data_IF_901333467039
#
_entry.id   IF_901333467039
#
_cell.length_a   1.000
_cell.length_b   1.000
_cell.length_c   1.000
_cell.angle_alpha   90.00
_cell.angle_beta   90.00
_cell.angle_gamma   90.00
#
_symmetry.space_group_name_H-M   'P 1'
#
loop_
_entity.id
_entity.type
_entity.pdbx_description
1 polymer ?
#
# COMPACT_ATOMS: atom_id res chain seq x y z
N UNK A 1 -8.13 -9.68 -7.50
CA UNK A 1 -8.81 -11.17 -7.15
C UNK A 1 -9.48 -11.42 -6.40
N UNK A 2 -8.72 -11.88 -5.24
CA UNK A 2 -9.21 -12.67 -3.87
C UNK A 2 -10.39 -10.97 -3.23
N UNK A 3 -9.70 -9.90 -3.51
CA UNK A 3 -11.09 -8.89 -3.15
C UNK A 3 -12.37 -8.76 -4.31
N UNK A 4 -12.50 -9.43 -5.42
CA UNK A 4 -12.87 -9.59 -6.57
C UNK A 4 -14.43 -11.23 -5.83
N UNK A 5 -13.14 -11.36 -5.71
CA UNK A 5 -13.67 -13.33 -5.45
C UNK A 5 -15.28 -13.00 -4.53
N UNK A 6 -14.43 -12.42 -2.98
CA UNK A 6 -14.74 -11.71 -1.47
C UNK A 6 -15.70 -10.71 -1.87
N UNK A 7 -16.33 -10.30 -2.96
CA UNK A 7 -16.84 -8.49 -3.04
C UNK A 7 -16.61 -7.63 -2.28
N UNK A 8 -14.90 -7.53 -2.02
CA UNK A 8 -14.43 -6.52 -1.40
C UNK A 8 -14.13 -4.87 -2.44
N UNK A 9 -14.50 -5.70 -3.76
CA UNK A 9 -14.07 -4.97 -4.74
C UNK A 9 -14.52 -5.55 -6.04
N UNK A 10 -15.23 -5.16 -7.07
CA UNK A 10 -15.96 -4.41 -6.98
C UNK A 10 -17.28 -4.82 -6.73
N UNK A 11 -18.87 -3.77 -5.85
CA UNK A 11 -19.74 -4.86 -5.05
C UNK A 11 -20.75 -5.47 -5.84
N UNK A 12 -20.09 -6.30 -6.54
CA UNK A 12 -21.45 -7.40 -6.59
C UNK A 12 -21.22 -7.68 -5.09
N UNK A 13 -22.80 -8.70 -4.99
CA UNK A 13 -23.59 -9.42 -3.48
C UNK A 13 -22.46 -10.57 -3.96
N UNK A 14 -21.44 -11.05 -4.12
CA UNK A 14 -21.18 -12.21 -4.56
C UNK A 14 -21.78 -13.24 -3.62
N UNK A 15 -22.36 -14.25 -4.27
CA UNK A 15 -22.78 -15.59 -3.33
C UNK A 15 -21.58 -15.87 -2.45
N UNK A 16 -22.32 -16.22 -1.25
CA UNK A 16 -21.62 -16.46 0.17
C UNK A 16 -20.61 -17.62 -0.04
N UNK A 17 -20.91 -18.51 -1.00
CA UNK A 17 -20.37 -20.11 -1.19
C UNK A 17 -19.90 -19.77 -2.32
N UNK A 18 -19.55 -18.98 -3.13
CA UNK A 18 -18.31 -18.27 -4.09
C UNK A 18 -17.66 -17.88 -3.42
N UNK A 19 -17.44 -17.16 -2.69
CA UNK A 19 -16.47 -16.37 -1.62
C UNK A 19 -15.81 -17.32 -0.74
N UNK A 20 -16.55 -18.28 -0.14
CA UNK A 20 -16.14 -19.53 1.03
C UNK A 20 -15.07 -20.39 -0.35
N UNK A 21 -15.76 -20.90 -1.38
CA UNK A 21 -14.79 -21.80 -1.97
C UNK A 21 -14.17 -21.17 -3.16
N UNK A 22 -13.98 -19.71 -3.74
CA UNK A 22 -13.05 -19.25 -4.28
C UNK A 22 -11.58 -19.29 -3.55
N UNK A 23 -11.32 -19.39 -2.21
CA UNK A 23 -10.30 -19.91 -1.62
C UNK A 23 -9.41 -21.46 -1.52
N UNK A 24 -10.50 -22.25 -1.99
CA UNK A 24 -10.25 -23.36 -1.98
C UNK A 24 -8.87 -23.92 -2.73
N UNK A 25 -8.71 -24.86 -2.62
CA UNK A 25 -7.10 -25.41 -3.56
C UNK A 25 -7.33 -25.28 -5.07
N UNK A 26 -8.74 -25.98 -5.42
CA UNK A 26 -9.01 -25.76 -6.29
C UNK A 26 -9.93 -24.42 -7.11
N UNK A 27 -10.23 -23.44 -5.53
CA UNK A 27 -10.89 -22.52 -6.31
C UNK A 27 -10.81 -21.43 -7.25
N UNK A 28 -11.35 -20.79 -7.76
CA UNK A 28 -11.01 -19.67 -8.81
C UNK A 28 -9.65 -19.08 -8.62
N UNK A 29 -9.43 -18.71 -7.06
CA UNK A 29 -8.64 -17.35 -6.99
C UNK A 29 -7.34 -18.21 -7.36
N UNK A 30 -7.73 -19.74 -6.63
CA UNK A 30 -5.40 -20.25 -7.12
C UNK A 30 -5.67 -20.67 -8.17
N UNK A 31 -6.33 -21.56 -8.71
CA UNK A 31 -6.45 -21.13 -10.71
C UNK A 31 -5.82 -20.32 -11.00
N UNK A 32 -6.85 -18.99 -10.94
CA UNK A 32 -5.86 -17.71 -11.86
C UNK A 32 -4.83 -17.23 -11.51
N UNK A 33 -4.13 -17.62 -10.04
CA UNK A 33 -3.02 -16.98 -9.90
C UNK A 33 -2.59 -18.42 -9.99
N UNK A 34 -2.22 -19.21 -10.24
CA UNK A 34 -1.89 -20.66 -11.01
C UNK A 34 -1.07 -20.14 -12.73
N UNK A 35 -2.36 -19.82 -13.71
CA UNK A 35 -2.05 -19.56 -14.45
C UNK A 35 -1.22 -18.19 -14.93
N UNK A 36 -1.52 -17.55 -13.97
CA UNK A 36 -0.84 -16.00 -13.98
C UNK A 36 0.48 -16.50 -13.68
N UNK A 37 0.70 -16.92 -12.69
CA UNK A 37 2.34 -17.75 -12.44
C UNK A 37 2.82 -18.61 -13.59
N UNK A 38 2.17 -19.56 -14.50
CA UNK A 38 2.43 -19.89 -15.80
C UNK A 38 2.88 -18.65 -16.77
N UNK A 39 2.19 -18.47 -16.97
CA UNK A 39 2.02 -17.26 -17.83
C UNK A 39 3.43 -16.05 -17.79
N UNK A 40 3.59 -15.44 -16.47
CA UNK A 40 5.10 -15.04 -16.01
C UNK A 40 6.65 -16.10 -16.33
N UNK A 41 6.17 -17.04 -16.52
CA UNK A 41 7.43 -17.90 -16.76
C UNK A 41 7.23 -17.86 -17.62
N UNK A 42 6.74 -18.53 -18.21
CA UNK A 42 6.47 -18.63 -20.13
C UNK A 42 7.17 -17.01 -20.63
N UNK A 43 6.52 -16.04 -20.18
CA UNK A 43 6.90 -14.69 -20.47
C UNK A 43 8.64 -14.07 -20.11
N UNK A 44 8.97 -14.73 -18.85
CA UNK A 44 9.78 -14.70 -18.62
C UNK A 44 11.09 -15.62 -19.53
N UNK A 45 10.92 -16.51 -20.25
CA UNK A 45 11.92 -17.28 -21.00
C UNK A 45 11.64 -16.60 -21.90
N UNK A 46 10.69 -16.57 -22.76
CA UNK A 46 10.62 -15.76 -24.17
C UNK A 46 11.56 -14.41 -24.02
N UNK A 47 11.37 -13.45 -23.48
CA UNK A 47 11.78 -12.34 -23.17
C UNK A 47 13.60 -12.76 -23.00
N UNK A 48 13.63 -13.95 -22.08
CA UNK A 48 15.51 -13.82 -22.20
C UNK A 48 16.06 -14.81 -23.44
N UNK A 49 14.76 -15.56 -24.28
CA UNK A 49 15.49 -15.87 -25.45
C UNK A 49 15.40 -15.05 -26.46
N UNK A 50 14.87 -13.84 -27.13
CA UNK A 50 14.37 -12.91 -27.72
C UNK A 50 15.63 -11.77 -27.24
N UNK A 51 15.98 -11.61 -26.33
CA UNK A 51 16.74 -10.36 -25.84
C UNK A 51 18.68 -10.88 -26.63
N UNK A 52 18.55 -11.42 -27.63
CA UNK A 52 20.00 -10.87 -28.67
C UNK A 52 20.82 -9.49 -28.37
N UNK A 53 20.29 -8.48 -27.29
CA UNK A 53 21.39 -7.05 -27.13
C UNK A 53 22.34 -7.61 -25.80
N UNK A 54 23.58 -6.78 -26.11
CA UNK A 54 24.57 -6.86 -25.52
C UNK A 54 24.14 -6.85 -23.51
N UNK A 55 23.13 -6.38 -23.40
CA UNK A 55 22.34 -5.99 -22.11
C UNK A 55 21.35 -7.05 -21.31
N UNK A 56 21.74 -8.09 -20.76
CA UNK A 56 20.62 -8.81 -20.10
C UNK A 56 19.39 -7.95 -19.27
N UNK A 57 17.98 -7.91 -19.74
CA UNK A 57 16.88 -6.92 -19.42
C UNK A 57 16.67 -8.06 -17.65
N UNK A 58 16.19 -7.17 -16.99
CA UNK A 58 15.60 -7.38 -16.14
C UNK A 58 14.02 -7.67 -15.59
N UNK A 59 13.55 -8.91 -15.66
CA UNK A 59 12.17 -9.53 -15.38
C UNK A 59 11.77 -9.59 -14.22
N UNK A 60 10.80 -8.66 -13.83
CA UNK A 60 9.76 -9.10 -12.58
C UNK A 60 8.78 -9.05 -12.03
N UNK A 61 8.22 -8.90 -10.95
CA UNK A 61 6.47 -8.66 -11.16
C UNK A 61 6.40 -7.06 -10.11
N UNK A 62 5.47 -6.84 -10.38
CA UNK A 62 4.90 -5.69 -9.45
C UNK A 62 3.69 -6.18 -8.36
N UNK A 63 3.97 -6.60 -7.54
CA UNK A 63 2.76 -7.01 -6.03
C UNK A 63 2.95 -6.31 -5.18
N UNK A 64 1.14 -6.52 -5.30
CA UNK A 64 0.62 -5.22 -4.24
C UNK A 64 0.25 -6.41 -2.78
N UNK A 65 0.95 -5.62 -1.81
CA UNK A 65 1.05 -6.12 -0.38
C UNK A 65 0.76 -4.71 0.64
N UNK A 66 0.14 -5.71 1.59
CA UNK A 66 -0.94 -4.53 2.65
C UNK A 66 -0.66 -5.00 3.88
N UNK A 67 -0.25 -3.64 4.84
CA UNK A 67 0.24 -4.23 6.37
C UNK A 67 -0.84 -4.50 7.01
N UNK A 68 -1.21 -5.44 7.01
CA UNK A 68 -2.97 -6.14 7.92
C UNK A 68 -2.99 -6.14 9.42
N UNK A 69 -3.46 -5.45 10.08
CA UNK A 69 -4.07 -5.95 11.41
C UNK A 69 -5.08 -6.33 11.97
N UNK A 70 -5.15 -6.89 12.76
CA UNK A 70 -6.57 -7.02 13.26
C UNK A 70 -7.30 -6.18 14.33
N UNK A 71 -8.64 -6.32 14.15
CA UNK A 71 -8.95 -5.34 15.23
C UNK A 71 -9.30 -5.46 16.51
N UNK A 72 -9.49 -6.65 16.49
CA UNK A 72 -9.81 -7.12 18.14
C UNK A 72 -8.81 -8.66 18.39
N UNK A 73 -8.92 -9.51 19.07
CA UNK A 73 -7.91 -10.96 19.23
C UNK A 73 -8.91 -11.96 18.78
N UNK A 74 -10.46 -11.83 18.59
CA UNK A 74 -10.95 -12.65 17.45
C UNK A 74 -10.38 -12.65 15.88
N UNK A 75 -9.83 -11.31 15.65
CA UNK A 75 -9.76 -11.73 14.33
C UNK A 75 -8.63 -11.73 13.47
N UNK A 76 -7.48 -12.45 14.61
CA UNK A 76 -6.25 -12.76 14.34
C UNK A 76 -5.97 -13.64 13.79
N UNK A 77 -6.95 -14.60 13.55
CA UNK A 77 -7.19 -15.71 12.78
C UNK A 77 -7.68 -15.84 10.91
N UNK A 78 -8.01 -14.63 11.28
CA UNK A 78 -8.63 -14.22 9.93
C UNK A 78 -7.42 -13.26 9.13
N UNK A 79 -6.73 -12.29 9.74
CA UNK A 79 -5.47 -11.79 9.66
C UNK A 79 -4.34 -13.11 8.77
N UNK A 80 -3.87 -13.59 9.59
CA UNK A 80 -3.13 -14.78 9.58
C UNK A 80 -3.36 -15.67 8.29
N UNK A 81 -4.92 -15.81 8.27
CA UNK A 81 -5.30 -16.66 7.23
C UNK A 81 -5.11 -15.89 5.84
N UNK A 82 -5.40 -14.05 5.28
CA UNK A 82 -5.25 -13.79 4.36
C UNK A 82 -3.91 -13.15 4.34
N UNK A 83 -2.57 -12.91 5.29
CA UNK A 83 -1.85 -13.15 5.02
C UNK A 83 -1.16 -14.33 4.42
N UNK A 84 -1.80 -15.43 4.77
CA UNK A 84 -1.15 -16.58 4.51
C UNK A 84 -1.09 -17.09 2.64
N UNK A 85 -2.56 -16.18 2.39
CA UNK A 85 -3.22 -16.43 1.02
C UNK A 85 -2.39 -15.26 -0.34
N UNK A 86 -2.51 -14.29 0.76
CA UNK A 86 -2.01 -12.95 -0.18
C UNK A 86 -0.16 -12.11 -0.61
N UNK A 87 0.18 -13.03 0.59
CA UNK A 87 1.74 -12.37 0.85
C UNK A 87 2.78 -12.83 -0.35
N UNK A 88 2.45 -14.11 0.01
CA UNK A 88 3.98 -14.83 -0.40
C UNK A 88 3.37 -15.63 -1.77
N UNK A 89 2.36 -16.93 -1.65
CA UNK A 89 2.07 -17.80 -2.29
C UNK A 89 2.49 -17.75 -4.02
N UNK A 90 2.36 -16.78 -4.52
CA UNK A 90 1.91 -16.32 -5.78
C UNK A 90 3.47 -15.80 -6.54
N UNK A 91 4.33 -14.86 -5.51
CA UNK A 91 5.79 -14.54 -5.37
C UNK A 91 6.02 -15.97 -5.30
N UNK A 92 6.19 -16.96 -4.68
CA UNK A 92 6.70 -18.40 -4.11
C UNK A 92 6.83 -19.02 -5.64
N UNK A 93 5.42 -19.25 -6.32
CA UNK A 93 5.57 -19.87 -7.30
C UNK A 93 6.12 -19.50 -8.90
N UNK A 94 6.92 -18.14 -8.41
CA UNK A 94 7.74 -17.86 -9.42
C UNK A 94 8.79 -17.35 -9.31
N UNK A 95 9.71 -17.50 -8.02
CA UNK A 95 10.83 -16.72 -7.54
C UNK A 95 11.65 -18.00 -8.33
N UNK A 96 11.73 -18.21 -9.01
CA UNK A 96 12.71 -19.17 -9.64
C UNK A 96 13.16 -18.61 -11.46
N UNK A 97 12.05 -17.16 -11.81
CA UNK A 97 12.09 -17.23 -12.99
C UNK A 97 11.98 -15.51 -12.48
N UNK A 98 12.65 -14.82 -11.59
CA UNK A 98 12.66 -13.70 -11.07
C UNK A 98 13.73 -13.28 -10.96
N UNK A 99 14.58 -11.70 -11.76
CA UNK A 99 15.66 -10.83 -11.42
C UNK A 99 15.38 -9.75 -10.29
N UNK A 100 13.74 -9.42 -10.14
CA UNK A 100 14.10 -8.29 -9.05
C UNK A 100 12.25 -8.43 -8.71
N UNK A 101 11.83 -8.09 -7.40
CA UNK A 101 10.49 -8.45 -6.76
C UNK A 101 9.87 -6.79 -6.47
N UNK A 102 8.91 -6.09 -7.52
CA UNK A 102 8.43 -4.93 -7.38
C UNK A 102 7.02 -5.46 -6.31
N UNK A 103 7.28 -3.85 -5.53
CA UNK A 103 6.36 -3.64 -4.34
C UNK A 103 5.26 -2.69 -4.31
N UNK A 104 4.43 -2.99 -4.52
CA UNK A 104 2.98 -2.11 -4.56
C UNK A 104 2.78 -1.61 -2.97
N UNK A 105 2.93 -1.01 -2.28
CA UNK A 105 2.40 -0.70 -0.83
C UNK A 105 1.44 0.56 -1.32
N UNK A 106 0.34 0.43 -0.06
CA UNK A 106 -0.45 2.17 -0.26
C UNK A 106 -0.48 2.10 1.37
N UNK A 107 -0.40 1.32 2.51
CA UNK A 107 -0.76 1.40 4.28
C UNK A 107 -0.93 0.69 4.55
N UNK A 108 -2.11 0.17 5.37
CA UNK A 108 -2.10 -0.81 6.49
C UNK A 108 -4.41 -1.12 6.03
N UNK A 109 -4.14 -1.97 6.40
CA UNK A 109 -5.67 -2.54 6.88
C UNK A 109 -6.11 -2.82 7.72
N UNK A 110 -7.59 -2.89 8.62
CA UNK A 110 -7.68 -3.20 9.51
C UNK A 110 -9.07 -4.61 9.30
N UNK A 111 -9.02 -5.60 9.85
CA UNK A 111 -9.54 -6.33 9.76
C UNK A 111 -10.54 -6.69 10.70
N UNK A 112 -12.06 -6.93 11.15
CA UNK A 112 -12.90 -7.28 11.88
C UNK A 112 -13.85 -8.34 10.97
N UNK A 113 -13.90 -9.30 11.67
CA UNK A 113 -14.38 -10.22 10.91
C UNK A 113 -14.58 -10.42 9.43
N UNK A 114 -15.24 -11.01 8.74
CA UNK A 114 -15.19 -10.59 7.03
C UNK A 114 -15.37 -9.01 6.47
N UNK A 115 -14.92 -8.34 7.14
CA UNK A 115 -14.71 -7.38 6.69
C UNK A 115 -13.36 -6.35 6.95
N UNK A 116 -13.21 -5.05 6.22
CA UNK A 116 -11.97 -4.15 6.63
C UNK A 116 -12.68 -2.86 7.49
N UNK A 117 -12.39 -3.09 8.83
CA UNK A 117 -12.67 -1.71 10.19
C UNK A 117 -12.25 -0.54 9.72
N UNK A 118 -12.98 0.20 10.16
CA UNK A 118 -12.81 2.00 9.69
C UNK A 118 -11.91 2.17 11.36
N UNK A 119 -10.92 2.99 11.92
CA UNK A 119 -10.43 2.80 12.91
C UNK A 119 -10.43 4.33 13.34
N UNK A 120 -11.52 5.12 13.73
CA UNK A 120 -11.29 6.53 13.96
C UNK A 120 -10.46 7.39 14.40
N UNK A 121 -8.97 7.17 14.88
CA UNK A 121 -8.14 7.55 15.26
C UNK A 121 -6.66 7.32 14.94
N UNK A 122 -7.57 6.41 13.62
CA UNK A 122 -6.17 6.51 12.64
C UNK A 122 -6.38 7.13 11.30
N UNK A 123 -5.26 7.82 10.63
CA UNK A 123 -5.40 8.42 9.14
C UNK A 123 -5.77 7.96 8.16
N UNK A 124 -6.20 8.32 7.47
CA UNK A 124 -7.10 7.60 6.22
C UNK A 124 -6.58 8.03 4.87
N UNK A 125 -6.13 7.51 3.70
CA UNK A 125 -6.47 7.89 2.37
C UNK A 125 -7.66 8.05 2.11
N UNK A 126 -8.42 8.93 0.63
CA UNK A 126 -9.62 9.24 0.55
C UNK A 126 -10.27 7.81 -0.14
N UNK A 127 -9.23 6.99 -0.53
CA UNK A 127 -9.66 5.54 -1.13
C UNK A 127 -9.70 4.28 0.24
N UNK A 128 -9.92 4.67 1.41
CA UNK A 128 -9.82 4.43 2.46
C UNK A 128 -8.85 3.35 3.26
N UNK A 129 -7.70 3.24 2.55
CA UNK A 129 -6.17 2.68 3.10
C UNK A 129 -5.49 3.54 4.33
N UNK A 130 -5.56 2.82 5.30
CA UNK A 130 -4.98 3.56 6.55
C UNK A 130 -3.10 3.72 6.67
N UNK A 131 -3.31 5.21 6.90
CA UNK A 131 -1.44 5.76 6.62
C UNK A 131 -0.72 4.69 7.77
N UNK A 132 0.46 3.93 7.33
CA UNK A 132 1.11 3.33 7.96
C UNK A 132 2.73 3.49 7.11
N UNK A 133 3.34 4.04 7.39
CA UNK A 133 4.90 3.71 6.71
C UNK A 133 5.74 2.80 7.58
N UNK A 134 5.50 2.71 8.84
CA UNK A 134 5.67 1.51 9.25
C UNK A 134 5.56 0.37 8.99
N UNK A 135 4.13 -0.17 8.06
CA UNK A 135 4.19 -1.20 7.43
C UNK A 135 4.68 -1.37 6.32
N UNK A 136 5.64 -0.37 5.61
CA UNK A 136 6.27 -0.59 4.14
C UNK A 136 8.06 -1.58 5.01
N UNK A 137 7.95 -0.61 5.81
CA UNK A 137 9.26 -1.29 6.70
C UNK A 137 9.28 -3.00 7.25
N UNK A 138 8.30 -3.25 7.49
CA UNK A 138 8.10 -4.15 8.05
C UNK A 138 7.89 -5.83 7.11
N UNK A 139 6.96 -5.08 5.92
CA UNK A 139 7.38 -5.75 4.74
C UNK A 139 8.31 -6.17 4.10
N UNK A 140 9.72 -4.77 3.90
CA UNK A 140 10.58 -5.11 3.24
C UNK A 140 11.23 -6.13 3.73
N UNK A 141 11.50 -5.76 5.37
CA UNK A 141 12.08 -6.78 6.04
C UNK A 141 11.73 -8.34 5.44
N UNK A 142 10.66 -8.60 5.68
CA UNK A 142 9.60 -10.19 5.72
C UNK A 142 10.09 -10.29 4.32
N UNK A 143 9.67 -10.00 3.14
CA UNK A 143 10.47 -10.51 2.30
C UNK A 143 11.89 -10.33 1.83
N UNK A 144 12.81 -9.89 2.40
CA UNK A 144 14.21 -9.90 1.92
C UNK A 144 14.71 -11.34 3.17
N UNK A 145 13.49 -11.24 4.19
CA UNK A 145 13.95 -12.59 4.82
C UNK A 145 13.98 -13.54 4.08
N UNK A 146 12.28 -13.78 3.55
CA UNK A 146 11.92 -15.10 3.25
C UNK A 146 12.45 -15.11 1.23
N UNK A 147 13.13 -14.28 0.57
CA UNK A 147 14.10 -14.21 -0.53
C UNK A 147 15.36 -14.14 -0.38
N UNK A 148 16.19 -14.26 0.90
CA UNK A 148 17.46 -14.15 1.03
C UNK A 148 18.55 -14.51 0.03
N UNK A 149 18.01 -16.18 0.15
CA UNK A 149 18.99 -16.79 -0.36
C UNK A 149 19.03 -16.58 -1.88
N UNK A 150 17.78 -15.97 -2.39
CA UNK A 150 17.97 -15.95 -3.78
C UNK A 150 18.47 -14.46 -4.30
N UNK A 151 18.82 -13.90 -3.43
CA UNK A 151 19.88 -12.65 -3.39
C UNK A 151 18.94 -11.83 -4.74
N UNK A 152 17.70 -11.39 -4.22
CA UNK A 152 17.10 -10.25 -5.26
C UNK A 152 16.38 -9.45 -4.62
N UNK A 153 16.72 -8.10 -5.97
CA UNK A 153 16.16 -6.84 -5.52
C UNK A 153 14.92 -6.21 -4.99
N UNK A 154 14.73 -5.38 -4.71
CA UNK A 154 13.63 -5.11 -4.59
C UNK A 154 13.28 -3.45 -5.30
N UNK A 155 11.87 -3.21 -6.09
CA UNK A 155 11.55 -2.02 -6.42
C UNK A 155 10.75 -1.24 -5.41
N UNK A 156 10.33 -0.27 -5.19
CA UNK A 156 8.72 0.42 -4.58
C UNK A 156 8.04 0.34 -5.95
N UNK A 157 7.52 -0.44 -6.35
CA UNK A 157 7.08 -0.30 -8.13
C UNK A 157 6.30 0.70 -7.65
N UNK A 158 4.99 0.76 -6.67
CA UNK A 158 4.16 1.40 -6.61
C UNK A 158 4.09 1.91 -4.93
N UNK A 159 3.90 3.88 -4.54
CA UNK A 159 3.62 3.79 -3.34
C UNK A 159 3.28 5.46 -3.38
N UNK A 160 1.88 5.22 -2.71
CA UNK A 160 1.14 6.38 -2.62
C UNK A 160 -0.41 6.87 -1.96
N UNK A 161 -0.96 8.21 -2.40
CA UNK A 161 -2.15 7.95 -1.39
C UNK A 161 -2.78 8.53 -1.86
N UNK A 162 -4.49 8.98 -1.74
CA UNK A 162 -5.40 9.41 -2.66
C UNK A 162 -5.58 10.78 -1.68
N UNK A 163 -5.37 11.97 -1.96
CA UNK A 163 -5.83 12.93 -1.05
C UNK A 163 -5.71 14.01 -2.25
N UNK A 164 -7.05 14.73 -2.51
CA UNK A 164 -7.22 15.87 -2.92
C UNK A 164 -6.92 17.30 -2.76
N UNK A 165 -6.62 17.29 -0.87
CA UNK A 165 -5.80 18.66 -0.31
C UNK A 165 -4.87 18.78 -0.31
N UNK A 166 -3.63 17.21 -0.73
CA UNK A 166 -2.02 17.38 -0.77
C UNK A 166 -1.82 17.16 0.82
N UNK A 167 -2.55 17.63 1.34
CA UNK A 167 -2.04 17.49 3.11
C UNK A 167 -1.17 16.74 3.51
N UNK A 168 -1.97 15.34 3.11
CA UNK A 168 -1.21 13.99 3.63
C UNK A 168 0.11 13.66 2.72
N UNK A 169 -0.37 13.70 1.48
CA UNK A 169 0.70 13.32 0.53
C UNK A 169 2.12 14.05 0.43
N UNK A 170 2.23 15.44 1.12
CA UNK A 170 3.74 15.19 1.85
C UNK A 170 4.41 14.63 2.51
N UNK A 171 3.52 14.39 3.91
CA UNK A 171 4.57 13.50 4.72
C UNK A 171 4.36 12.41 4.56
N UNK A 172 3.16 11.85 3.46
CA UNK A 172 3.41 10.71 3.30
C UNK A 172 4.41 10.10 2.61
N UNK A 173 4.94 10.75 1.80
CA UNK A 173 5.98 10.91 0.90
C UNK A 173 7.40 10.30 1.42
N UNK A 174 7.32 11.67 2.56
CA UNK A 174 8.65 11.28 3.32
C UNK A 174 9.05 10.76 4.17
N UNK A 175 7.59 10.57 4.88
CA UNK A 175 7.91 8.97 6.01
C UNK A 175 7.85 7.22 5.20
N UNK A 176 7.29 7.41 4.23
CA UNK A 176 7.20 5.98 3.58
C UNK A 176 9.09 6.09 3.03
N UNK A 177 9.77 7.43 2.45
CA UNK A 177 11.10 7.32 2.33
C UNK A 177 11.81 6.89 3.20
N UNK A 178 11.88 7.92 4.29
CA UNK A 178 12.29 7.55 5.34
C UNK A 178 12.07 6.13 6.30
N UNK A 179 11.53 5.07 5.75
CA UNK A 179 11.05 3.68 6.04
C UNK A 179 11.70 3.10 5.07
N UNK A 180 11.66 3.23 3.90
CA UNK A 180 12.39 2.30 2.98
C UNK A 180 14.00 2.37 2.93
N UNK A 181 14.74 3.69 3.31
CA UNK A 181 15.90 4.15 4.28
C UNK A 181 16.32 2.88 5.09
N UNK A 182 15.73 3.19 5.75
CA UNK A 182 16.29 2.51 7.41
C UNK A 182 15.87 0.35 7.14
N UNK A 183 15.25 0.20 6.14
CA UNK A 183 15.54 -1.26 5.62
C UNK A 183 16.88 -1.68 4.59
N UNK A 184 17.08 -0.14 4.30
CA UNK A 184 18.41 -0.60 3.55
C UNK A 184 19.47 -0.42 4.16
N UNK A 185 19.54 0.50 5.15
CA UNK A 185 20.03 0.41 6.23
C UNK A 185 20.34 -0.99 6.99
N UNK A 186 19.03 -1.72 7.16
CA UNK A 186 19.22 -3.28 7.78
C UNK A 186 19.66 -4.31 6.48
N UNK A 187 20.19 -4.08 5.44
CA UNK A 187 20.52 -4.75 4.78
C UNK A 187 19.61 -5.09 3.42
N UNK A 188 18.04 -4.47 3.52
CA UNK A 188 17.40 -4.84 2.21
C UNK A 188 17.83 -3.80 0.77
N UNK A 189 17.97 -4.59 -0.29
CA UNK A 189 18.56 -4.22 -1.03
C UNK A 189 17.49 -3.75 -2.17
N UNK A 190 17.21 -2.39 -1.76
CA UNK A 190 16.36 -1.87 -2.73
C UNK A 190 16.96 -0.53 -3.77
N UNK A 191 16.44 -1.27 -4.61
CA UNK A 191 17.32 -0.16 -6.33
C UNK A 191 16.08 1.07 -6.64
N UNK A 192 15.15 1.37 -6.32
CA UNK A 192 14.21 1.84 -6.53
C UNK A 192 13.27 2.84 -5.93
N UNK A 193 12.37 3.75 -6.58
CA UNK A 193 10.99 4.18 -5.62
C UNK A 193 9.93 4.89 -6.68
N UNK A 194 9.02 3.94 -7.03
CA UNK A 194 8.00 4.62 -8.20
C UNK A 194 6.97 5.75 -7.42
N UNK A 195 6.75 6.87 -7.14
CA UNK A 195 5.00 7.03 -7.12
C UNK A 195 4.04 6.95 -7.51
N UNK A 196 3.09 6.77 -7.19
CA UNK A 196 1.51 6.37 -7.26
C UNK A 196 1.17 7.74 -7.25
N UNK A 197 0.58 8.45 -8.04
CA UNK A 197 1.20 8.50 -9.46
C UNK A 197 1.52 9.76 -9.74
N UNK A 198 1.65 10.09 -11.53
CA UNK A 198 2.43 11.63 -11.91
C UNK A 198 0.96 12.32 -11.53
N UNK A 199 -0.15 11.73 -12.36
CA UNK A 199 -1.00 12.65 -12.54
C UNK A 199 -2.25 12.18 -12.12
N UNK A 200 -3.73 12.53 -11.77
CA UNK A 200 -4.79 12.49 -11.16
C UNK A 200 -5.27 11.30 -12.46
N UNK A 201 -5.37 10.01 -12.22
CA UNK A 201 -6.10 9.22 -13.02
C UNK A 201 -7.62 8.81 -13.04
N UNK A 202 -8.16 7.79 -13.88
CA UNK A 202 -9.69 6.72 -13.46
C UNK A 202 -8.90 5.53 -12.63
N UNK A 203 -9.30 5.99 -11.11
CA UNK A 203 -9.43 4.75 -9.78
C UNK A 203 -10.39 3.46 -10.09
N UNK A 204 -10.56 3.24 -10.96
CA UNK A 204 -10.85 2.03 -11.65
C UNK A 204 -12.55 1.83 -11.24
N UNK A 205 -12.68 1.15 -9.70
CA UNK A 205 -14.65 1.21 -9.21
C UNK A 205 -14.70 2.57 -8.65
N UNK A 206 -13.77 3.45 -8.25
CA UNK A 206 -13.91 4.55 -7.70
C UNK A 206 -13.89 5.55 -8.31
N UNK A 207 -13.58 5.17 -9.43
CA UNK A 207 -13.99 6.50 -10.89
C UNK A 207 -12.76 7.07 -10.78
N UNK A 208 -13.26 8.79 -10.84
CA UNK A 208 -12.61 10.08 -10.79
C UNK A 208 -12.67 10.86 -9.22
N UNK A 209 -13.37 9.92 -8.75
CA UNK A 209 -13.23 10.43 -6.97
C UNK A 209 -11.78 10.79 -6.75
N UNK A 210 -11.23 9.92 -6.05
CA UNK A 210 -10.10 9.78 -5.09
C UNK A 210 -8.43 10.20 -6.13
N UNK A 211 -8.22 11.10 -5.41
CA UNK A 211 -6.80 11.66 -6.10
C UNK A 211 -5.62 11.18 -5.98
N UNK A 212 -4.87 10.71 -6.63
CA UNK A 212 -3.56 9.97 -6.33
C UNK A 212 -1.83 10.56 -6.86
N UNK A 213 -2.87 11.94 -7.85
CA UNK A 213 -1.71 12.30 -8.65
C UNK A 213 -0.86 13.06 -7.99
N UNK A 214 0.63 13.64 -8.33
CA UNK A 214 0.98 14.58 -7.98
C UNK A 214 0.79 15.51 -8.55
N UNK A 215 -0.06 15.59 -10.10
CA UNK A 215 -0.18 16.48 -10.81
C UNK A 215 -1.80 16.41 -11.19
N UNK A 216 -2.48 17.66 -10.65
CA UNK A 216 -4.12 17.66 -10.11
C UNK A 216 -4.66 17.60 -12.19
N UNK A 217 -5.64 17.07 -12.55
CA UNK A 217 -6.20 16.89 -13.83
C UNK A 217 -7.17 17.52 -13.77
N UNK A 218 -7.14 19.15 -14.33
CA UNK A 218 -9.01 19.23 -14.56
C UNK A 218 -9.75 19.01 -16.00
N UNK A 219 -10.92 18.02 -16.13
CA UNK A 219 -11.13 17.24 -16.37
C UNK A 219 -12.33 18.62 -17.34
N UNK A 220 -12.52 19.41 -16.86
CA UNK A 220 -14.13 19.74 -17.15
C UNK A 220 -13.12 21.32 -17.92
N UNK A 221 -11.72 21.68 -17.62
CA UNK A 221 -11.24 22.72 -18.32
C UNK A 221 -9.78 21.99 -19.35
N UNK A 222 -10.57 21.43 -20.51
CA UNK A 222 -9.59 20.62 -21.54
C UNK A 222 -8.59 19.90 -20.94
N UNK A 223 -8.66 19.16 -19.80
CA UNK A 223 -7.58 17.79 -19.43
C UNK A 223 -6.19 19.00 -19.05
N UNK A 224 -6.83 20.43 -18.66
CA UNK A 224 -5.32 20.87 -18.28
C UNK A 224 -4.60 20.43 -16.33
N UNK A 225 -3.56 20.29 -16.71
CA UNK A 225 -2.60 19.63 -15.55
C UNK A 225 -2.12 20.89 -14.66
N UNK A 226 -2.34 20.75 -13.30
CA UNK A 226 -2.05 21.79 -12.41
C UNK A 226 -0.81 20.51 -10.86
N UNK A 227 0.46 21.10 -11.47
CA UNK A 227 1.06 20.53 -10.21
C UNK A 227 0.81 20.80 -8.74
N UNK A 228 0.42 19.55 -7.85
CA UNK A 228 0.43 19.79 -6.57
C UNK A 228 1.84 20.29 -5.51
N UNK A 229 1.23 21.00 -4.58
CA UNK A 229 2.60 21.25 -3.74
C UNK A 229 3.62 19.86 -3.52
N UNK A 230 3.21 18.91 -3.42
CA UNK A 230 3.79 17.32 -3.53
C UNK A 230 4.49 17.11 -4.52
N UNK A 231 4.38 17.57 -5.53
CA UNK A 231 5.61 17.56 -7.07
C UNK A 231 6.33 18.21 -6.81
N UNK A 232 6.49 19.79 -6.54
CA UNK A 232 7.78 20.55 -6.01
C UNK A 232 7.99 19.98 -5.00
N UNK A 233 8.14 18.95 -4.07
CA UNK A 233 8.56 18.38 -3.10
C UNK A 233 9.19 17.28 -3.57
N UNK A 234 8.59 16.29 -4.08
CA UNK A 234 8.97 15.14 -4.65
C UNK A 234 10.31 15.55 -5.92
N UNK A 235 9.82 16.45 -6.44
CA UNK A 235 10.97 16.69 -7.42
C UNK A 235 12.08 17.12 -7.02
N UNK A 236 12.12 18.10 -5.86
CA UNK A 236 13.53 18.39 -5.20
C UNK A 236 13.73 17.16 -4.23
N UNK A 237 13.37 15.95 -3.84
CA UNK A 237 13.68 15.01 -3.12
C UNK A 237 14.72 14.11 -4.01
N UNK A 238 13.83 13.95 -5.52
CA UNK A 238 14.42 13.12 -6.48
C UNK A 238 15.64 13.68 -6.84
N UNK A 239 15.92 14.95 -7.39
CA UNK A 239 17.07 16.00 -7.59
C UNK A 239 18.19 15.56 -6.42
N UNK A 240 17.33 16.10 -4.95
CA UNK A 240 18.41 16.35 -4.14
C UNK A 240 19.38 14.40 -3.68
N UNK A 241 18.43 13.99 -3.60
CA UNK A 241 18.71 11.86 -2.79
C UNK A 241 18.44 12.56 -1.53
N UNK A 242 17.84 13.51 -1.11
CA UNK A 242 17.99 13.81 0.14
C UNK A 242 16.37 14.07 0.81
N UNK A 243 15.88 13.37 1.95
CA UNK A 243 15.47 14.15 2.91
C UNK A 243 15.44 15.32 4.03
N UNK A 244 15.33 16.38 4.08
CA UNK A 244 15.40 17.02 5.16
C UNK A 244 14.84 16.48 6.39
N UNK A 245 15.27 17.26 7.67
CA UNK A 245 14.61 17.44 9.12
C UNK A 245 13.57 18.57 8.64
N UNK A 246 14.05 19.48 8.17
CA UNK A 246 13.17 20.92 7.76
C UNK A 246 12.42 20.65 7.24
N UNK A 247 12.23 19.74 6.08
CA UNK A 247 10.82 18.94 5.08
C UNK A 247 9.89 18.36 5.77
N UNK A 248 10.84 17.46 6.60
CA UNK A 248 9.83 16.55 7.56
C UNK A 248 8.61 17.11 8.25
N UNK A 249 9.65 18.12 8.73
CA UNK A 249 8.62 19.17 9.86
C UNK A 249 7.22 20.15 9.53
N UNK A 250 8.14 20.61 7.92
CA UNK A 250 7.43 21.64 7.45
C UNK A 250 5.70 20.60 7.09
N UNK A 251 6.09 19.41 6.13
CA UNK A 251 5.17 18.57 5.96
C UNK A 251 3.97 18.49 6.60
N UNK A 252 4.40 17.90 8.20
CA UNK A 252 4.04 17.74 9.71
C UNK A 252 3.33 18.88 9.96
N UNK A 253 3.86 19.76 10.02
CA UNK A 253 3.00 20.92 10.40
C UNK A 253 2.15 21.30 9.76
N UNK A 254 1.56 21.37 8.71
CA UNK A 254 0.24 22.18 7.37
C UNK A 254 -0.44 20.94 8.11
N UNK A 255 -0.28 19.29 8.44
CA UNK A 255 -1.31 18.61 8.41
C UNK A 255 -1.68 18.70 10.00
N UNK A 256 -0.68 18.62 10.58
CA UNK A 256 -1.39 18.92 12.45
C UNK A 256 -1.97 20.26 12.40
N UNK A 257 -1.89 21.04 11.50
CA UNK A 257 -2.62 22.72 11.47
C UNK A 257 -4.25 22.21 10.64
N UNK A 258 -4.03 21.72 9.72
CA UNK A 258 -5.37 21.00 9.77
C UNK A 258 -6.32 20.13 10.23
N UNK A 259 -5.75 19.45 10.94
CA UNK A 259 -6.18 18.65 12.19
C UNK A 259 -6.61 19.67 13.18
N UNK A 260 -6.17 19.85 13.53
CA UNK A 260 -6.17 21.38 14.79
C UNK A 260 -7.94 21.94 14.29
N UNK A 261 -7.39 22.49 13.57
CA UNK A 261 -8.53 23.32 12.52
C UNK A 261 -9.63 23.10 12.42
N UNK A 262 -9.79 21.52 12.72
CA UNK A 262 -10.97 20.45 12.25
C UNK A 262 -11.35 20.35 10.80
N UNK A 263 -10.50 21.17 9.78
CA UNK A 263 -10.39 20.49 8.44
C UNK A 263 -11.04 19.19 8.05
N UNK A 264 -12.32 19.28 6.68
CA UNK A 264 -12.59 17.93 6.48
C UNK A 264 -12.08 17.65 4.91
N UNK A 265 -12.13 16.78 4.74
CA UNK A 265 -11.55 16.15 3.24
C UNK A 265 -12.64 15.23 3.07
N UNK A 266 -12.50 14.64 1.53
CA UNK A 266 -13.46 13.52 0.86
C UNK A 266 -13.23 12.34 1.19
N UNK A 267 -14.14 11.22 1.62
CA UNK A 267 -13.85 10.15 2.15
C UNK A 267 -14.58 9.24 1.15
N UNK A 268 -14.49 8.09 0.27
CA UNK A 268 -15.04 7.47 -1.09
C UNK A 268 -15.00 6.02 -0.21
N UNK A 269 -15.74 5.47 1.07
CA UNK A 269 -16.13 4.80 1.72
C UNK A 269 -16.98 5.19 2.51
N UNK A 270 -18.33 4.35 2.36
CA UNK A 270 -19.29 3.93 3.70
C UNK A 270 -18.85 3.39 4.18
N UNK A 271 -19.46 3.32 5.60
CA UNK A 271 -19.16 2.86 6.51
C UNK A 271 -20.63 1.98 7.08
N UNK A 272 -20.98 0.80 7.41
CA UNK A 272 -21.85 0.44 8.22
C UNK A 272 -22.15 0.78 9.73
N UNK A 273 -23.27 0.28 9.99
CA UNK A 273 -23.24 0.20 11.48
C UNK A 273 -22.49 -0.39 12.72
N UNK A 274 -21.72 -1.79 12.18
CA UNK A 274 -20.66 -2.36 12.88
C UNK A 274 -19.04 -1.68 12.14
N UNK A 275 -18.91 0.03 11.69
CA UNK A 275 -17.88 0.01 10.98
C UNK A 275 -16.86 -0.38 10.22
N UNK A 276 -17.41 -1.29 9.44
CA UNK A 276 -17.03 -1.81 8.36
C UNK A 276 -17.36 -0.97 7.17
N UNK A 277 -16.19 -0.16 6.29
CA UNK A 277 -15.98 -0.01 5.04
C UNK A 277 -16.43 -0.40 4.02
N UNK A 278 -17.27 -0.49 3.73
CA UNK A 278 -17.32 -0.98 1.90
C UNK A 278 -17.54 0.24 0.86
N UNK A 279 -17.50 -0.15 -0.43
CA UNK A 279 -17.46 0.70 -1.64
C UNK A 279 -18.99 1.26 -1.35
N UNK A 280 -18.88 2.87 -1.05
CA UNK A 280 -20.28 3.31 -1.04
C UNK A 280 -19.34 5.15 -1.11
N UNK A 281 -20.81 5.84 -1.44
CA UNK A 281 -19.77 7.70 -1.58
C UNK A 281 -19.18 7.46 -2.60
N UNK A 282 -18.87 6.64 -3.65
CA UNK A 282 -18.13 7.31 -4.67
C UNK A 282 -18.83 8.18 -5.07
N UNK A 283 -20.09 8.77 -5.54
CA UNK A 283 -20.69 10.19 -6.22
C UNK A 283 -20.53 11.18 -5.27
N UNK A 284 -21.24 10.99 -3.86
CA UNK A 284 -21.09 11.74 -3.46
C UNK A 284 -20.41 11.34 -1.84
N UNK A 285 -19.15 11.46 -1.80
CA UNK A 285 -18.17 11.45 -0.11
C UNK A 285 -18.25 12.13 0.74
N UNK A 286 -18.62 11.36 2.01
CA UNK A 286 -18.51 12.01 3.13
C UNK A 286 -17.82 12.69 3.36
N UNK A 287 -17.60 13.56 4.46
CA UNK A 287 -16.49 14.40 4.73
C UNK A 287 -15.86 14.19 5.80
N UNK A 288 -14.93 14.01 6.17
CA UNK A 288 -14.17 13.10 6.80
C UNK A 288 -12.80 14.23 7.62
N UNK A 289 -12.88 14.36 8.84
CA UNK A 289 -11.72 15.21 9.49
C UNK A 289 -10.11 14.86 9.24
N UNK A 290 -9.07 15.52 9.45
CA UNK A 290 -7.94 14.72 9.46
C UNK A 290 -7.68 14.90 11.11
N UNK A 291 -6.74 13.50 11.08
CA UNK A 291 -6.19 13.14 12.35
C UNK A 291 -4.69 13.61 13.37
N UNK A 292 -5.34 14.19 14.43
CA UNK A 292 -3.77 14.77 14.93
C UNK A 292 -3.04 13.55 15.58
N UNK A 293 -3.09 12.33 15.53
CA UNK A 293 -2.65 11.06 15.86
C UNK A 293 -1.03 11.47 14.83
N UNK A 294 -0.21 10.84 15.71
CA UNK A 294 1.32 10.76 15.05
C UNK A 294 1.56 9.61 14.48
N UNK A 295 1.63 9.80 13.17
CA UNK A 295 1.74 8.16 12.53
C UNK A 295 3.19 8.33 11.94
N UNK A 296 4.03 9.35 11.86
CA UNK A 296 5.49 9.14 11.81
C UNK A 296 6.45 8.06 11.78
N UNK A 297 7.16 7.80 10.61
CA UNK A 297 7.76 6.89 10.79
C UNK A 297 8.74 6.73 12.21
N UNK A 298 8.83 5.50 12.95
CA UNK A 298 9.53 5.21 14.25
C UNK A 298 8.85 5.62 15.43
N UNK A 299 7.61 6.16 15.09
CA UNK A 299 6.87 6.89 16.37
C UNK A 299 5.74 5.86 16.32
N UNK A 300 5.37 4.83 15.98
CA UNK A 300 4.21 3.85 16.19
C UNK A 300 4.97 2.98 17.05
N UNK A 301 4.28 3.11 18.66
CA UNK A 301 4.30 1.99 19.00
C UNK A 301 2.79 0.80 18.53
N UNK A 302 3.11 -0.32 17.95
CA UNK A 302 1.37 -0.84 18.21
C UNK A 302 0.83 -1.59 19.57
N UNK A 303 -0.15 -0.64 20.11
CA UNK A 303 -0.88 -1.34 20.96
C UNK A 303 -1.48 -2.60 20.22
N UNK A 304 -1.09 -4.22 21.21
CA UNK A 304 -2.15 -4.91 21.00
C UNK A 304 -1.32 -5.89 20.60
N UNK A 305 0.10 -6.65 20.95
CA UNK A 305 0.77 -7.22 20.32
C UNK A 305 1.95 -7.15 21.45
N UNK A 306 2.03 -6.58 22.57
CA UNK A 306 2.95 -6.80 23.41
C UNK A 306 3.11 -8.23 24.25
N UNK A 307 3.92 -9.60 23.28
CA UNK A 307 4.55 -10.61 24.14
C UNK A 307 5.36 -10.00 25.04
N UNK A 308 5.57 -10.84 26.29
CA UNK A 308 6.31 -9.94 27.59
C UNK A 308 7.98 -9.94 26.88
N UNK A 309 8.21 -11.32 26.19
CA UNK A 309 9.37 -11.91 25.52
C UNK A 309 10.15 -10.43 24.82
N UNK A 310 9.37 -9.50 23.88
CA UNK A 310 9.94 -8.79 22.88
C UNK A 310 10.14 -7.22 23.40
N UNK A 311 10.41 -7.18 24.62
CA UNK A 311 11.11 -5.87 25.42
C UNK A 311 12.21 -6.25 26.39
N UNK A 312 12.55 -7.61 26.35
CA UNK A 312 13.97 -7.60 27.21
C UNK A 312 15.16 -7.71 25.57
N UNK A 313 14.68 -7.43 24.31
CA UNK A 313 15.61 -7.45 23.51
C UNK A 313 15.99 -5.60 23.26
N UNK A 314 14.93 -4.95 23.36
CA UNK A 314 15.46 -3.53 23.57
C UNK A 314 15.62 -2.64 24.54
N UNK A 315 16.49 -3.52 25.49
CA UNK A 315 17.27 -2.82 26.49
C UNK A 315 18.89 -3.27 26.72
N UNK A 316 19.02 -3.46 25.85
CA UNK A 316 21.00 -4.41 25.77
C UNK A 316 21.49 -3.62 24.40
N UNK A 317 21.11 -2.44 23.43
CA UNK A 317 21.79 -1.83 22.79
C UNK A 317 21.21 -0.52 22.41
#
# INVERSE_FOLDING_TARGET
>A
MLTYCAGAWLGGDPNAIEVATSALPTGVYNQALHWMAIAHAEAYDYIYLESKNARKPFVGVAHHVSFTRSYGLFDVAAVTLANSLTLFPYIDSICNKLDLIGINYYGKKVISGPGLNLVDNDEYSESGRGVYPNGLFRILIQFNERYKSLNIPFIITENGVSDETDLIRKPYILEHLIAIYAAIIMGVRVLGYLFWTTSDNWEWADGYGPKFGLVAVDRANNLARKPQPSYYLFSMVVTTGKVTKQDRTCAWRDLQQAAFQKKTRPFFRAVDKHGCMYAGGLDRPVQRPFISRDWRFGHYEMEGLQHPLSRFIRSTI
#
